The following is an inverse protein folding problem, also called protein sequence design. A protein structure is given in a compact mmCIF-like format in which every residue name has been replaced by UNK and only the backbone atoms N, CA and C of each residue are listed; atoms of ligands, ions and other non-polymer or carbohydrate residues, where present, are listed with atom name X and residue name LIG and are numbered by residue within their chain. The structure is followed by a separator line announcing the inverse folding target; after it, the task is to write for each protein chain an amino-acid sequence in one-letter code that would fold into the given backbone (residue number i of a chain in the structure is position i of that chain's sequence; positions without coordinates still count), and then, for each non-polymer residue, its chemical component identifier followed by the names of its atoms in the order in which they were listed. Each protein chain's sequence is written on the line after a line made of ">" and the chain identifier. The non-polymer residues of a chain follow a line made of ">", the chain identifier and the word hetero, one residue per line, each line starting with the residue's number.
data_IF_443396220429
#
_entry.id   IF_443396220429
#
_cell.length_a   1.000
_cell.length_b   1.000
_cell.length_c   1.000
_cell.angle_alpha   90.00
_cell.angle_beta   90.00
_cell.angle_gamma   90.00
#
_symmetry.space_group_name_H-M   'P 1'
#
loop_
_entity.id
_entity.type
_entity.pdbx_description
1 polymer ?
#
# COMPACT_ATOMS: atom_id res chain seq x y z
N UNK A 1 -16.05 -24.16 13.57
CA UNK A 1 -15.45 -23.24 14.60
C UNK A 1 -14.03 -23.18 14.07
N UNK A 2 -13.88 -22.52 12.85
CA UNK A 2 -12.49 -21.69 12.64
C UNK A 2 -12.02 -20.60 13.14
N UNK A 3 -10.91 -20.81 13.88
CA UNK A 3 -10.40 -20.14 14.83
C UNK A 3 -10.17 -18.43 14.11
N UNK A 4 -10.10 -17.53 14.65
CA UNK A 4 -9.97 -16.40 13.95
C UNK A 4 -8.55 -16.12 13.67
N UNK A 5 -8.18 -16.21 12.27
CA UNK A 5 -7.00 -15.37 11.96
C UNK A 5 -6.47 -14.35 13.19
N UNK A 6 -5.80 -14.92 13.76
CA UNK A 6 -5.18 -13.63 14.83
C UNK A 6 -4.39 -12.67 14.52
N UNK A 7 -4.67 -11.56 13.74
CA UNK A 7 -3.38 -10.45 12.92
C UNK A 7 -2.71 -10.16 14.13
N UNK A 8 -1.66 -10.74 14.67
CA UNK A 8 -1.04 -10.53 15.03
C UNK A 8 -0.04 -8.98 14.96
N UNK A 9 -0.74 -7.63 15.60
CA UNK A 9 -0.72 -6.52 15.29
C UNK A 9 0.42 -6.56 16.04
N UNK A 10 1.45 -6.95 17.04
CA UNK A 10 2.25 -6.79 17.18
C UNK A 10 3.57 -7.40 16.60
N UNK A 11 2.97 -8.12 15.83
CA UNK A 11 4.55 -8.63 15.15
C UNK A 11 5.01 -7.59 13.74
N UNK A 12 3.65 -6.90 13.56
CA UNK A 12 4.08 -5.73 12.45
C UNK A 12 4.96 -4.90 12.89
N UNK A 13 6.10 -5.04 11.91
CA UNK A 13 7.13 -3.85 11.95
C UNK A 13 6.66 -2.84 10.72
N UNK A 14 6.55 -1.55 11.30
CA UNK A 14 6.59 -0.30 10.85
C UNK A 14 8.32 1.02 10.88
N UNK A 15 8.03 1.40 9.69
CA UNK A 15 9.02 2.66 9.49
C UNK A 15 8.30 3.86 8.54
N UNK A 16 8.43 4.91 9.36
CA UNK A 16 7.96 6.12 8.53
C UNK A 16 9.01 7.23 8.07
N UNK A 17 9.06 7.58 6.75
CA UNK A 17 10.56 8.90 6.31
C UNK A 17 9.35 9.79 6.29
N UNK A 18 9.89 11.36 6.13
CA UNK A 18 9.47 12.42 5.72
C UNK A 18 10.80 13.31 5.16
N UNK A 19 10.63 13.73 4.28
CA UNK A 19 9.45 14.31 3.24
C UNK A 19 8.63 12.96 2.51
N UNK A 20 7.28 13.16 2.13
CA UNK A 20 7.10 12.52 1.48
C UNK A 20 7.34 12.71 0.03
N UNK A 21 6.81 11.71 -1.38
CA UNK A 21 7.10 11.70 -2.88
C UNK A 21 6.72 12.86 -3.85
N UNK A 22 5.85 13.42 -2.66
CA UNK A 22 5.52 15.01 -3.42
C UNK A 22 6.20 16.12 -3.11
N UNK A 23 7.51 15.95 -2.29
CA UNK A 23 8.65 16.68 -2.10
C UNK A 23 9.52 16.71 -3.18
N UNK A 24 9.27 15.68 -4.03
CA UNK A 24 10.17 15.86 -5.19
C UNK A 24 10.24 16.26 -6.53
N UNK A 25 9.00 17.30 -6.48
CA UNK A 25 8.63 17.67 -7.88
C UNK A 25 10.24 18.10 -8.47
N UNK A 26 10.84 18.97 -7.67
CA UNK A 26 12.20 19.75 -8.44
C UNK A 26 13.65 18.57 -8.87
N UNK A 27 13.16 17.60 -7.79
CA UNK A 27 14.37 16.67 -8.58
C UNK A 27 13.41 15.37 -8.40
N UNK A 28 12.64 14.93 -9.85
CA UNK A 28 12.13 13.56 -9.48
C UNK A 28 13.00 12.07 -9.42
N UNK A 29 14.25 12.42 -9.93
CA UNK A 29 15.62 11.25 -10.31
C UNK A 29 15.82 10.98 -8.59
N UNK A 30 15.45 11.92 -7.63
CA UNK A 30 16.04 11.62 -6.52
C UNK A 30 15.27 10.76 -5.17
N UNK A 31 14.11 10.71 -6.19
CA UNK A 31 12.73 10.61 -4.87
C UNK A 31 12.96 8.42 -4.96
N UNK A 32 13.74 8.16 -5.69
CA UNK A 32 14.07 6.55 -5.36
C UNK A 32 14.76 6.48 -4.31
N UNK A 33 15.49 7.21 -3.98
CA UNK A 33 16.85 7.16 -2.68
C UNK A 33 15.71 7.10 -1.61
N UNK A 34 15.05 8.28 -1.58
CA UNK A 34 14.32 8.21 -0.19
C UNK A 34 13.43 6.64 0.11
N UNK A 35 13.27 5.79 -0.30
CA UNK A 35 12.94 4.18 -0.13
C UNK A 35 13.83 3.39 -0.07
N UNK A 36 15.54 3.64 0.07
CA UNK A 36 16.16 3.04 -0.07
C UNK A 36 16.78 2.25 1.73
N UNK A 37 16.08 3.47 2.56
CA UNK A 37 16.07 2.77 3.90
C UNK A 37 15.07 2.21 4.73
N UNK A 38 13.74 2.40 3.89
CA UNK A 38 12.70 1.48 3.59
C UNK A 38 13.03 0.07 3.94
N UNK A 39 13.52 0.18 3.02
CA UNK A 39 13.91 -1.78 2.19
C UNK A 39 14.95 -1.81 2.92
N UNK A 40 16.20 -1.57 3.87
CA UNK A 40 16.94 -2.05 4.54
C UNK A 40 16.00 -2.28 5.54
N UNK A 41 15.40 -1.29 6.15
CA UNK A 41 14.41 -1.92 7.11
C UNK A 41 13.67 -3.53 6.74
N UNK A 42 13.49 -3.21 5.90
CA UNK A 42 12.25 -4.46 5.04
C UNK A 42 13.22 -5.56 5.40
N UNK A 43 14.48 -5.31 5.08
CA UNK A 43 15.48 -6.88 4.70
C UNK A 43 15.86 -7.20 6.36
N UNK A 44 15.52 -6.23 7.54
CA UNK A 44 15.74 -6.88 8.54
C UNK A 44 15.15 -7.30 8.98
N UNK A 45 13.99 -7.17 8.89
CA UNK A 45 12.72 -7.88 9.26
C UNK A 45 12.18 -9.10 8.17
N UNK A 46 12.56 -9.16 7.27
CA UNK A 46 12.31 -10.38 6.56
C UNK A 46 13.29 -11.72 6.30
N UNK A 47 13.62 -12.74 6.83
CA UNK A 47 14.17 -13.78 6.59
C UNK A 47 15.14 -13.60 4.97
N UNK A 48 16.19 -13.53 5.07
CA UNK A 48 17.04 -13.40 4.31
C UNK A 48 16.70 -14.61 2.71
N UNK A 49 16.30 -15.60 3.16
CA UNK A 49 15.96 -16.65 2.36
C UNK A 49 14.36 -16.81 1.32
N UNK A 50 13.66 -15.51 1.91
CA UNK A 50 12.54 -15.38 1.61
C UNK A 50 12.32 -13.98 0.99
N UNK A 51 13.45 -13.32 0.79
CA UNK A 51 13.34 -11.67 0.56
C UNK A 51 13.28 -12.18 -1.06
N UNK A 52 13.96 -13.20 -1.99
CA UNK A 52 13.17 -13.46 -3.32
C UNK A 52 12.15 -13.54 -3.82
N UNK A 53 10.61 -14.08 -2.74
CA UNK A 53 9.73 -14.77 -3.25
C UNK A 53 8.76 -13.25 -1.97
N UNK A 54 9.01 -12.64 -1.43
CA UNK A 54 8.24 -11.21 -0.53
C UNK A 54 8.14 -10.29 -1.60
N UNK A 55 6.77 -10.66 -1.64
CA UNK A 55 6.25 -9.24 -2.58
C UNK A 55 6.85 -7.27 -2.11
N UNK A 56 7.10 -6.96 -2.74
CA UNK A 56 7.57 -5.32 -2.54
C UNK A 56 6.59 -4.77 -3.35
N UNK A 57 5.53 -3.61 -3.17
CA UNK A 57 4.61 -2.58 -3.51
C UNK A 57 4.44 -1.54 -3.28
N UNK A 58 4.50 -0.29 -4.24
CA UNK A 58 4.65 1.17 -3.49
C UNK A 58 3.06 1.50 -4.14
N UNK A 59 2.28 1.99 -3.16
CA UNK A 59 0.63 2.85 -3.56
C UNK A 59 1.12 3.78 -2.80
N UNK A 60 0.90 4.93 -3.89
CA UNK A 60 0.96 6.30 -3.66
C UNK A 60 0.12 6.61 -3.76
N UNK A 61 -0.66 7.92 -2.58
CA UNK A 61 -1.51 8.30 -2.51
C UNK A 61 -1.98 9.59 -3.20
N UNK A 62 -3.42 10.55 -2.44
CA UNK A 62 -4.01 11.43 -2.85
C UNK A 62 -2.33 12.91 -3.18
N UNK A 63 -1.36 12.74 -2.16
CA UNK A 63 -0.16 13.91 -2.57
C UNK A 63 0.48 13.39 -3.99
N UNK A 64 0.15 12.00 -4.85
CA UNK A 64 0.86 12.09 -6.24
C UNK A 64 -0.06 11.99 -7.05
N UNK A 65 -1.49 12.17 -6.92
CA UNK A 65 -2.91 12.03 -7.60
C UNK A 65 -2.71 13.68 -8.11
N UNK A 66 -2.68 14.73 -7.47
CA UNK A 66 -2.58 16.03 -7.68
C UNK A 66 -1.27 16.61 -8.49
N UNK A 67 0.01 15.40 -8.87
CA UNK A 67 0.78 16.07 -9.39
C UNK A 67 0.88 15.82 -11.20
N UNK A 68 1.54 16.64 -11.63
CA UNK A 68 0.94 16.44 -13.26
C UNK A 68 1.85 14.93 -13.82
N UNK A 69 0.91 14.19 -15.07
CA UNK A 69 1.11 13.00 -15.34
C UNK A 69 2.68 12.59 -16.09
N UNK A 70 3.35 13.38 -16.44
CA UNK A 70 4.60 13.28 -16.67
C UNK A 70 5.61 13.55 -15.77
N UNK A 71 5.69 14.07 -14.68
CA UNK A 71 6.21 14.46 -13.30
C UNK A 71 6.22 13.26 -12.36
N UNK A 72 4.57 13.27 -11.85
CA UNK A 72 4.21 11.89 -11.61
C UNK A 72 4.72 10.37 -12.10
N UNK A 73 5.12 10.00 -13.38
CA UNK A 73 5.97 8.98 -13.90
C UNK A 73 6.76 9.24 -13.66
N UNK A 74 7.85 10.04 -13.97
CA UNK A 74 9.26 10.32 -13.35
C UNK A 74 9.71 10.33 -12.18
N UNK A 75 8.59 10.69 -11.05
CA UNK A 75 8.79 10.28 -9.77
C UNK A 75 8.34 8.57 -9.44
N UNK A 76 7.52 7.96 -10.02
CA UNK A 76 7.31 6.52 -9.93
C UNK A 76 8.28 5.37 -10.94
N UNK A 77 8.85 6.07 -11.84
CA UNK A 77 10.31 5.62 -12.19
C UNK A 77 11.52 5.54 -11.88
N UNK A 78 12.09 6.54 -10.84
CA UNK A 78 12.32 6.84 -10.12
C UNK A 78 12.72 5.54 -8.94
N UNK A 79 11.34 5.30 -8.28
CA UNK A 79 10.98 4.62 -6.89
C UNK A 79 11.45 3.26 -8.29
N UNK A 80 10.59 2.79 -9.39
CA UNK A 80 10.51 1.32 -9.74
C UNK A 80 12.10 1.19 -10.05
N UNK A 81 12.80 2.09 -10.16
CA UNK A 81 14.63 1.73 -10.41
C UNK A 81 15.21 1.03 -9.46
N UNK A 82 14.84 1.63 -7.97
CA UNK A 82 15.26 0.79 -6.64
C UNK A 82 14.61 -0.21 -6.19
N UNK A 83 13.40 -0.46 -6.35
CA UNK A 83 12.78 -1.33 -6.23
C UNK A 83 12.95 -2.34 -6.92
N UNK A 84 13.52 -2.02 -8.43
CA UNK A 84 13.59 -3.68 -9.15
C UNK A 84 15.38 -3.97 -8.42
N UNK A 85 15.89 -3.39 -7.86
CA UNK A 85 17.27 -3.70 -7.31
C UNK A 85 17.07 -4.13 -5.53
N UNK A 86 15.97 -3.92 -5.05
CA UNK A 86 15.73 -4.23 -3.54
C UNK A 86 16.42 -5.72 -2.95
N UNK A 87 15.90 -6.73 -4.18
CA UNK A 87 16.11 -8.03 -4.10
C UNK A 87 14.71 -8.52 -3.66
N UNK A 88 13.84 -7.95 -3.24
CA UNK A 88 12.30 -8.05 -3.12
C UNK A 88 12.04 -8.45 -4.68
N UNK A 89 11.10 -9.36 -4.64
CA UNK A 89 9.83 -9.93 -5.82
C UNK A 89 9.30 -8.63 -6.22
N UNK A 90 9.72 -8.12 -7.19
CA UNK A 90 8.31 -6.58 -7.45
C UNK A 90 8.33 -6.63 -9.30
N UNK A 91 7.27 -5.88 -9.72
CA UNK A 91 6.87 -6.03 -10.81
C UNK A 91 6.54 -4.62 -11.00
N UNK A 92 7.04 -3.52 -12.30
CA UNK A 92 6.35 -2.06 -12.36
C UNK A 92 5.05 -1.72 -12.09
N UNK A 93 4.32 -2.22 -12.25
CA UNK A 93 2.90 -2.11 -11.98
C UNK A 93 2.29 -1.98 -10.68
N UNK A 94 3.48 -2.62 -9.90
CA UNK A 94 2.79 -2.98 -8.45
C UNK A 94 3.98 -1.30 -7.94
N UNK A 95 4.16 -0.08 -8.69
CA UNK A 95 4.85 0.72 -8.04
C UNK A 95 3.48 1.82 -8.57
N UNK A 96 2.55 2.08 -8.61
CA UNK A 96 1.28 3.37 -8.56
C UNK A 96 0.81 3.91 -8.13
N UNK A 97 0.24 5.15 -8.40
CA UNK A 97 -1.00 5.53 -7.65
C UNK A 97 -2.25 5.18 -7.59
N UNK A 98 -2.61 5.12 -6.19
CA UNK A 98 -3.70 4.04 -6.50
C UNK A 98 -5.16 5.32 -6.16
N UNK A 99 -6.23 5.36 -7.01
CA UNK A 99 -7.48 5.75 -7.07
C UNK A 99 -7.90 5.61 -5.55
N UNK A 100 -8.40 6.85 -5.04
CA UNK A 100 -8.85 7.00 -3.68
C UNK A 100 -10.49 5.50 -2.88
N UNK A 101 -11.07 5.14 -4.57
CA UNK A 101 -11.51 3.96 -4.25
C UNK A 101 -10.89 2.84 -3.67
N UNK A 102 -9.66 2.76 -4.31
CA UNK A 102 -9.00 1.77 -4.28
C UNK A 102 -8.50 1.88 -2.33
N UNK A 103 -7.87 2.57 -2.15
CA UNK A 103 -7.53 3.14 -0.87
C UNK A 103 -8.87 2.66 0.18
N UNK A 104 -10.01 2.98 -0.21
CA UNK A 104 -10.78 2.70 0.65
C UNK A 104 -11.23 1.11 0.66
N UNK A 105 -11.32 0.27 -0.63
CA UNK A 105 -11.25 -1.08 -0.74
C UNK A 105 -10.30 -1.87 0.17
N UNK A 106 -9.13 -1.16 0.20
CA UNK A 106 -7.83 -1.80 0.69
C UNK A 106 -8.21 -1.59 2.47
N UNK A 107 -8.72 -0.82 2.54
CA UNK A 107 -9.20 -0.46 4.29
C UNK A 107 -10.47 -1.34 4.58
N UNK A 108 -11.25 -1.14 3.59
CA UNK A 108 -12.27 -2.62 4.10
C UNK A 108 -12.22 -3.76 3.83
N UNK A 109 -11.20 -4.14 3.24
CA UNK A 109 -10.81 -5.87 3.46
C UNK A 109 -9.99 -6.03 4.45
N UNK A 110 -9.11 -5.14 5.08
CA UNK A 110 -7.81 -5.08 6.47
C UNK A 110 -8.77 -5.14 6.96
N UNK A 111 -9.83 -4.18 7.55
CA UNK A 111 -10.61 -3.96 8.84
C UNK A 111 -11.33 -5.61 8.95
N UNK A 112 -12.17 -5.96 7.53
CA UNK A 112 -13.15 -7.35 7.75
C UNK A 112 -12.21 -8.44 7.88
N UNK A 113 -10.77 -8.39 7.62
CA UNK A 113 -9.76 -9.64 7.66
C UNK A 113 -9.45 -9.51 9.55
N UNK A 114 -9.64 -8.40 9.66
CA UNK A 114 -8.83 -8.54 11.51
C UNK A 114 -9.83 -8.72 12.32
N UNK A 115 -11.39 -8.47 11.92
CA UNK A 115 -12.76 -8.85 12.26
C UNK A 115 -13.13 -9.99 12.02
N UNK A 116 -12.39 -11.07 11.31
CA UNK A 116 -12.84 -12.13 10.84
C UNK A 116 -14.01 -12.21 10.19
N UNK A 117 -14.84 -11.45 9.70
CA UNK A 117 -15.67 -11.55 8.60
C UNK A 117 -15.34 -11.69 7.15
N UNK A 118 -14.06 -11.27 6.57
CA UNK A 118 -13.67 -11.63 5.25
C UNK A 118 -14.05 -13.25 4.82
N UNK A 119 -14.77 -12.95 3.96
CA UNK A 119 -14.95 -14.38 3.43
C UNK A 119 -16.50 -14.82 3.80
N UNK A 120 -16.94 -14.34 4.43
CA UNK A 120 -18.17 -14.66 5.25
C UNK A 120 -19.43 -14.04 4.49
N UNK A 121 -20.51 -14.26 5.00
CA UNK A 121 -21.78 -13.82 4.02
C UNK A 121 -21.72 -12.03 4.24
N UNK A 122 -21.67 -11.54 2.78
CA UNK A 122 -21.69 -9.80 2.48
C UNK A 122 -22.63 -9.27 3.82
N UNK A 123 -23.78 -9.63 3.87
CA UNK A 123 -24.60 -8.90 5.28
C UNK A 123 -23.77 -9.26 6.61
N UNK A 124 -22.52 -9.71 6.64
CA UNK A 124 -22.49 -9.86 8.19
C UNK A 124 -20.52 -8.89 7.96
N UNK A 125 -20.80 -8.48 6.78
CA UNK A 125 -19.25 -7.54 6.72
C UNK A 125 -19.51 -6.11 7.49
N UNK A 126 -18.17 -5.72 8.36
CA UNK A 126 -18.07 -4.19 8.43
C UNK A 126 -18.22 -3.44 7.59
N UNK A 127 -19.13 -2.03 7.51
CA UNK A 127 -18.92 -0.86 6.80
C UNK A 127 -17.82 -0.11 7.29
N UNK A 128 -17.29 0.71 6.43
CA UNK A 128 -16.24 1.50 7.07
C UNK A 128 -16.46 2.56 6.15
N UNK A 129 -16.00 3.97 7.12
CA UNK A 129 -15.90 5.25 6.54
C UNK A 129 -15.03 5.59 6.94
N UNK A 130 -14.12 5.98 5.71
CA UNK A 130 -12.88 6.67 5.83
C UNK A 130 -12.72 8.03 5.62
N UNK A 131 -12.52 9.04 6.58
CA UNK A 131 -12.41 10.31 6.04
C UNK A 131 -10.63 10.53 6.41
N UNK A 132 -10.18 11.26 5.41
CA UNK A 132 -8.64 11.31 4.75
C UNK A 132 -8.46 12.95 4.59
N UNK A 133 -7.38 13.31 4.52
CA UNK A 133 -6.82 15.08 4.63
C UNK A 133 -7.64 15.46 2.72
N UNK A 134 -7.80 14.25 1.84
CA UNK A 134 -8.08 15.36 0.84
C UNK A 134 -9.40 14.38 0.38
N UNK A 135 -9.80 13.29 0.99
CA UNK A 135 -11.10 12.69 0.76
C UNK A 135 -11.75 12.06 1.31
N UNK A 136 -13.30 12.01 1.22
CA UNK A 136 -14.08 10.80 2.53
C UNK A 136 -14.63 9.55 1.85
N UNK A 137 -14.24 8.54 1.66
CA UNK A 137 -14.82 7.47 1.33
C UNK A 137 -16.16 6.37 2.36
N UNK A 138 -16.95 6.15 1.62
CA UNK A 138 -17.36 4.68 2.48
C UNK A 138 -17.88 3.30 1.66
N UNK A 139 -17.37 2.60 2.09
CA UNK A 139 -17.32 0.89 1.79
C UNK A 139 -18.04 0.09 2.28
N UNK A 140 -19.02 -0.96 1.55
CA UNK A 140 -19.64 -1.87 1.65
C UNK A 140 -19.27 -2.88 1.03
N UNK A 141 -19.34 -4.15 1.31
CA UNK A 141 -19.97 -5.15 0.53
C UNK A 141 -21.60 -4.87 0.11
N UNK A 142 -22.14 -5.66 -1.28
CA UNK A 142 -23.23 -5.61 -1.78
C UNK A 142 -23.63 -6.62 -2.80
N UNK A 143 -24.57 -7.60 -2.41
CA UNK A 143 -24.84 -8.78 -3.35
C UNK A 143 -26.01 -8.33 -3.85
N UNK A 144 -26.14 -7.58 -5.33
CA UNK A 144 -27.37 -7.86 -6.39
C UNK A 144 -27.13 -9.11 -6.42
N UNK A 145 -28.22 -10.08 -6.43
CA UNK A 145 -29.29 -10.90 -7.53
C UNK A 145 -29.64 -10.37 -8.67
N UNK A 146 -29.40 -10.55 -9.83
CA UNK A 146 -29.82 -10.39 -11.16
C UNK A 146 -31.10 -11.76 -11.04
#
# INVERSE_FOLDING_TARGET
>A
MGGFPLLDLKSMAMMRKTPGLSSYLGDPELSGESLVELLEFAKEKVLNDWHKVTEVRLMATAGLRMVEVGLRERILESCRRVLRLSGFQFKDDWATVIPGSDEGVYAWVAANYALGSLGSDPENTTRILELGGASAQVNSCSLFMT
#
